data_IF_170249796000
#
_entry.id   IF_170249796000
#
_cell.length_a   1.000
_cell.length_b   1.000
_cell.length_c   1.000
_cell.angle_alpha   90.00
_cell.angle_beta   90.00
_cell.angle_gamma   90.00
#
_symmetry.space_group_name_H-M   'P 1'
#
loop_
_entity.id
_entity.type
_entity.pdbx_description
1 polymer ?
#
# COMPACT_ATOMS: atom_id res chain seq x y z
N UNK A 1 -2.38 -6.44 -5.66
CA UNK A 1 -1.41 -5.27 -5.93
C UNK A 1 -0.43 -6.01 -5.19
N UNK A 2 -0.18 -6.82 -4.49
CA UNK A 2 1.18 -8.19 -4.48
C UNK A 2 1.78 -7.23 -3.31
N UNK A 3 1.40 -6.35 -2.39
CA UNK A 3 1.89 -6.02 -1.26
C UNK A 3 1.39 -7.22 -0.07
N UNK A 4 2.69 -7.56 1.04
CA UNK A 4 1.99 -8.02 2.49
C UNK A 4 1.17 -6.72 3.56
N UNK A 5 0.08 -6.81 3.66
CA UNK A 5 -0.63 -5.58 4.24
C UNK A 5 -1.05 -6.49 5.64
N UNK A 6 -0.95 -5.89 6.72
CA UNK A 6 -1.16 -6.21 7.90
C UNK A 6 -2.32 -5.46 8.90
N UNK A 7 -2.73 -5.73 9.79
CA UNK A 7 -4.30 -5.20 10.08
C UNK A 7 -5.57 -6.13 9.96
N UNK A 8 -6.35 -5.67 11.10
CA UNK A 8 -7.62 -6.01 10.47
C UNK A 8 -8.68 -4.84 9.92
N UNK A 9 -9.91 -5.52 9.29
CA UNK A 9 -10.42 -4.44 8.33
C UNK A 9 -11.35 -3.66 9.27
N UNK A 10 -11.07 -3.52 10.09
CA UNK A 10 -11.82 -2.67 11.18
C UNK A 10 -10.70 -1.82 12.07
N UNK A 11 -9.35 -1.95 11.20
CA UNK A 11 -8.19 -0.55 11.74
C UNK A 11 -8.16 0.48 10.71
N UNK A 12 -8.02 1.55 10.94
CA UNK A 12 -7.88 2.72 10.34
C UNK A 12 -6.77 2.85 9.76
N UNK A 13 -5.63 2.02 10.00
CA UNK A 13 -4.52 1.98 10.13
C UNK A 13 -4.23 0.57 9.03
N UNK A 14 -3.52 0.66 8.02
CA UNK A 14 -3.21 -0.31 7.56
C UNK A 14 -1.94 -0.56 6.89
N UNK A 15 -0.85 -1.21 8.08
CA UNK A 15 0.42 -1.23 7.66
C UNK A 15 0.95 -2.17 6.31
N UNK A 16 2.14 -1.96 5.46
CA UNK A 16 2.62 -2.63 4.48
C UNK A 16 3.64 -2.26 4.43
N UNK A 17 4.23 -3.66 4.69
CA UNK A 17 5.61 -4.39 5.01
C UNK A 17 6.70 -4.06 4.45
N UNK A 18 7.62 -3.61 4.85
CA UNK A 18 9.23 -3.33 4.36
C UNK A 18 10.47 -3.71 4.97
N UNK A 19 10.50 -4.95 4.48
CA UNK A 19 11.56 -5.85 5.40
C UNK A 19 13.05 -5.59 5.13
N UNK A 20 13.10 -4.72 3.94
CA UNK A 20 14.60 -4.07 3.87
C UNK A 20 14.49 -2.71 3.79
N UNK A 21 15.45 -2.30 5.17
CA UNK A 21 15.24 -1.10 5.69
C UNK A 21 16.07 0.18 4.58
N UNK A 22 16.70 -0.46 3.58
CA UNK A 22 17.50 0.58 2.82
C UNK A 22 16.43 1.18 1.55
N UNK A 23 15.02 0.23 1.32
CA UNK A 23 14.07 0.61 0.66
C UNK A 23 12.75 1.36 1.12
N UNK A 24 12.96 1.35 2.70
CA UNK A 24 12.23 2.56 3.37
C UNK A 24 12.31 3.91 2.91
N UNK A 25 13.32 4.68 2.82
CA UNK A 25 13.31 5.85 2.33
C UNK A 25 13.21 6.08 1.08
N UNK A 26 13.91 5.09 0.07
CA UNK A 26 13.16 5.19 -1.22
C UNK A 26 11.76 5.07 -1.84
N UNK A 27 10.80 4.09 -0.26
CA UNK A 27 9.29 4.47 -1.00
C UNK A 27 9.12 5.68 -0.69
N UNK A 28 9.19 6.08 0.70
CA UNK A 28 8.80 7.42 1.47
C UNK A 28 9.27 8.41 0.31
N UNK A 29 10.29 9.13 0.17
CA UNK A 29 10.60 10.00 -1.13
C UNK A 29 10.47 9.97 -2.86
N UNK A 30 10.16 8.54 -3.18
CA UNK A 30 8.86 8.32 -4.14
C UNK A 30 7.79 8.73 -4.97
N UNK A 31 7.09 8.00 -2.88
CA UNK A 31 5.57 8.80 -2.66
C UNK A 31 5.46 10.25 -3.16
N UNK A 32 6.13 10.70 -2.19
CA UNK A 32 6.50 12.19 -2.00
C UNK A 32 6.41 12.48 -3.03
N UNK A 33 7.16 12.54 -4.29
CA UNK A 33 7.37 13.00 -5.31
C UNK A 33 6.09 13.19 -6.58
N UNK A 34 5.31 12.20 -6.25
CA UNK A 34 3.99 12.03 -6.79
C UNK A 34 2.80 12.68 -5.86
N UNK A 35 3.12 13.42 -5.01
CA UNK A 35 1.93 14.41 -3.83
C UNK A 35 1.17 13.21 -3.15
N UNK A 36 1.78 12.23 -2.71
CA UNK A 36 1.15 11.32 -1.64
C UNK A 36 2.39 10.80 -0.35
N UNK A 37 2.06 11.34 0.61
CA UNK A 37 2.40 11.33 1.67
C UNK A 37 2.37 10.23 2.74
N UNK A 38 3.63 9.21 2.86
CA UNK A 38 3.18 7.92 3.77
C UNK A 38 4.01 7.97 5.21
N UNK A 39 3.71 7.58 6.20
CA UNK A 39 3.99 7.30 7.41
C UNK A 39 5.00 6.25 7.46
N UNK A 40 6.31 6.36 7.60
CA UNK A 40 7.65 5.30 7.82
C UNK A 40 7.68 5.06 9.10
N UNK A 41 7.64 3.95 9.56
CA UNK A 41 7.98 3.30 10.81
C UNK A 41 9.37 2.22 10.63
N UNK A 42 10.36 2.24 11.31
CA UNK A 42 11.35 1.69 11.42
C UNK A 42 11.79 1.62 13.28
N UNK A 43 13.57 0.76 13.18
CA UNK A 43 13.74 0.96 14.29
C UNK A 43 14.19 1.95 14.83
N UNK A 44 13.74 2.72 16.31
CA UNK A 44 13.62 1.56 17.53
C UNK A 44 12.12 0.99 17.42
N UNK A 45 11.15 1.91 16.71
CA UNK A 45 9.85 1.75 16.81
C UNK A 45 8.87 0.53 16.55
N UNK A 46 10.12 -0.66 15.46
CA UNK A 46 10.00 -2.02 15.29
C UNK A 46 11.09 -2.35 15.04
N UNK A 47 11.43 -3.82 14.97
CA UNK A 47 12.39 -4.68 15.08
C UNK A 47 12.94 -4.10 13.49
N UNK A 48 14.33 -4.47 13.31
CA UNK A 48 14.88 -4.05 12.07
C UNK A 48 14.11 -4.39 10.93
N UNK A 49 13.91 -5.71 11.17
CA UNK A 49 12.99 -6.58 9.71
C UNK A 49 11.61 -6.52 9.77
N UNK A 50 11.13 -5.68 10.93
CA UNK A 50 9.56 -5.48 10.73
C UNK A 50 9.47 -4.12 10.31
N UNK A 51 10.29 -3.26 9.43
CA UNK A 51 9.64 -1.84 8.82
C UNK A 51 8.67 -2.04 7.67
N UNK A 52 7.85 -1.16 8.14
CA UNK A 52 6.64 -0.95 7.53
C UNK A 52 6.29 0.24 7.28
N UNK A 53 5.64 0.55 5.99
CA UNK A 53 4.49 2.24 6.19
C UNK A 53 3.38 2.28 6.57
N UNK A 54 3.40 2.96 7.16
CA UNK A 54 1.74 3.09 7.67
C UNK A 54 0.61 3.97 6.98
N UNK A 55 -0.32 3.29 6.69
CA UNK A 55 -1.23 4.12 5.46
C UNK A 55 -2.36 4.47 6.85
N UNK A 56 -2.73 5.81 6.76
CA UNK A 56 -3.31 6.11 8.03
C UNK A 56 -4.96 6.77 7.07
N UNK A 57 -5.69 5.87 7.45
CA UNK A 57 -7.42 6.02 6.50
C UNK A 57 -7.65 7.33 7.67
N UNK A 58 -8.97 8.35 7.11
CA UNK A 58 -9.56 9.08 7.83
C UNK A 58 -10.64 9.88 7.26
N UNK A 59 -11.50 10.19 7.63
CA UNK A 59 -13.16 10.23 7.12
C UNK A 59 -12.81 11.65 6.02
N UNK A 60 -11.52 12.40 6.41
CA UNK A 60 -11.46 13.36 4.99
C UNK A 60 -11.06 13.19 4.02
N UNK A 61 -10.77 11.77 3.83
CA UNK A 61 -10.28 11.18 2.41
C UNK A 61 -11.39 11.06 1.40
N UNK A 62 -11.30 11.66 0.61
CA UNK A 62 -12.28 11.52 -0.82
C UNK A 62 -11.85 10.05 -1.70
N UNK A 63 -12.81 9.64 -2.11
CA UNK A 63 -13.01 8.33 -2.96
C UNK A 63 -11.39 8.50 -3.78
N UNK A 64 -11.79 9.44 -4.39
CA UNK A 64 -10.42 10.36 -5.37
C UNK A 64 -9.25 9.78 -5.02
N UNK A 65 -9.22 10.70 -3.55
CA UNK A 65 -7.99 10.58 -2.77
C UNK A 65 -7.61 9.36 -2.92
N UNK A 66 -8.38 8.30 -2.04
CA UNK A 66 -7.75 6.98 -2.07
C UNK A 66 -7.43 6.36 -3.42
N UNK A 67 -7.84 6.54 -4.65
CA UNK A 67 -7.88 6.05 -6.07
C UNK A 67 -6.49 6.65 -6.46
N UNK A 68 -5.75 7.82 -6.35
CA UNK A 68 -5.05 7.99 -6.67
C UNK A 68 -3.83 7.67 -5.68
N UNK A 69 -4.15 7.63 -4.17
CA UNK A 69 -3.30 6.89 -3.39
C UNK A 69 -2.85 5.55 -3.62
N UNK A 70 -4.22 4.55 -4.36
CA UNK A 70 -3.56 3.19 -4.79
C UNK A 70 -2.75 3.22 -5.88
N UNK A 71 -2.64 4.09 -6.88
CA UNK A 71 -1.85 3.70 -7.96
C UNK A 71 -0.76 4.31 -7.81
N UNK A 72 -0.19 5.38 -7.07
CA UNK A 72 1.13 5.93 -6.75
C UNK A 72 1.92 4.79 -5.95
N UNK A 73 1.07 3.87 -5.14
CA UNK A 73 1.79 3.21 -3.74
C UNK A 73 1.70 2.05 -4.85
N UNK A 74 0.94 1.69 -5.69
CA UNK A 74 1.17 0.86 -6.90
C UNK A 74 2.59 0.68 -7.61
N UNK A 75 2.48 1.97 -8.57
CA UNK A 75 3.79 2.36 -9.05
C UNK A 75 5.42 2.64 -8.51
N UNK A 76 5.02 3.17 -7.47
CA UNK A 76 5.97 3.36 -6.45
C UNK A 76 6.73 1.63 -6.19
N UNK A 77 5.38 0.63 -5.69
CA UNK A 77 6.10 -0.69 -5.15
C UNK A 77 6.38 -1.50 -6.40
N UNK A 78 6.33 -1.38 -7.25
CA UNK A 78 6.52 -1.58 -8.40
C UNK A 78 8.26 -1.24 -8.87
N UNK A 79 8.80 -0.23 -8.67
CA UNK A 79 9.83 0.46 -8.59
C UNK A 79 11.25 0.20 -7.58
N UNK A 80 10.30 0.18 -6.48
CA UNK A 80 10.93 -0.63 -5.36
C UNK A 80 10.84 -1.73 -4.87
N UNK A 81 10.38 -2.88 -5.41
CA UNK A 81 10.17 -4.33 -5.70
C UNK A 81 9.72 -4.60 -4.18
N UNK A 82 8.67 -4.13 -3.62
CA UNK A 82 8.53 -4.42 -2.59
C UNK A 82 7.08 -5.48 -2.27
N UNK A 83 6.85 -5.47 -3.72
CA UNK A 83 5.54 -6.09 -3.96
C UNK A 83 6.15 -7.75 -4.11
N UNK A 84 5.66 -8.49 -3.06
CA UNK A 84 6.37 -9.88 -2.46
C UNK A 84 5.69 -11.17 -2.90
N UNK A 85 4.50 -10.74 -2.80
CA UNK A 85 3.35 -11.68 -3.32
C UNK A 85 2.70 -11.89 -5.04
N UNK A 86 2.32 -12.70 -5.85
CA UNK A 86 2.30 -12.75 -7.24
C UNK A 86 0.92 -11.73 -6.92
N UNK A 87 0.57 -10.74 -8.09
CA UNK A 87 -0.83 -10.60 -7.80
C UNK A 87 -1.78 -11.23 -8.16
N UNK A 88 -3.09 -11.29 -7.28
CA UNK A 88 -4.18 -11.77 -7.53
C UNK A 88 -4.63 -11.34 -8.80
N UNK A 89 -5.70 -11.90 -9.45
CA UNK A 89 -6.28 -11.66 -10.61
C UNK A 89 -7.31 -10.77 -10.72
N UNK A 90 -7.48 -10.23 -10.75
CA UNK A 90 -8.39 -8.49 -10.76
C UNK A 90 -9.83 -9.11 -10.46
N UNK A 91 -10.41 -9.36 -9.61
CA UNK A 91 -11.75 -9.74 -8.67
C UNK A 91 -12.79 -8.66 -9.21
N UNK A 92 -12.36 -7.52 -9.47
CA UNK A 92 -13.69 -6.75 -10.15
C UNK A 92 -14.01 -6.98 -12.06
N UNK A 93 -13.36 -7.42 -12.69
CA UNK A 93 -13.67 -7.98 -13.98
C UNK A 93 -14.48 -9.20 -13.71
N UNK A 94 -13.96 -10.12 -12.43
CA UNK A 94 -15.29 -10.95 -12.18
C UNK A 94 -16.80 -10.67 -12.08
N UNK A 95 -16.62 -9.64 -10.72
CA UNK A 95 -17.91 -9.31 -10.40
C UNK A 95 -18.91 -8.59 -11.65
N UNK A 96 -18.18 -7.43 -12.42
CA UNK A 96 -19.26 -7.05 -13.93
C UNK A 96 -19.51 -7.96 -14.50
N UNK A 97 -18.69 -8.85 -14.97
CA UNK A 97 -18.78 -9.90 -16.16
C UNK A 97 -19.88 -11.10 -15.32
N UNK A 98 -20.45 -11.40 -13.67
CA UNK A 98 -21.20 -12.06 -13.61
C UNK A 98 -22.92 -11.19 -13.74
N UNK A 99 -22.13 -9.58 -13.48
CA UNK A 99 -23.82 -8.78 -13.59
C UNK A 99 -24.50 -8.82 -14.74
N UNK A 100 -23.27 -9.43 -15.81
CA UNK A 100 -23.61 -8.57 -17.10
C UNK A 100 -24.16 -10.50 -18.01
N UNK A 101 -24.14 -11.45 -17.28
CA UNK A 101 -24.30 -12.54 -17.42
C UNK A 101 -25.91 -13.52 -16.65
N UNK A 102 -26.06 -12.75 -16.08
CA UNK A 102 -27.70 -12.92 -15.26
C UNK A 102 -28.41 -11.96 -15.68
#
# INVERSE_FOLDING_TARGET
MGFEVLGDNDSPVMPIMIYNPAKIPAFSRECLKQNVAVVIVGFPATPLLLARARICISAAHSREDLNIALEVISKVGDLTGIKYFPAEPQKQQVEENRVKLE
#
